data_IF_836492732308
#
_entry.id   IF_836492732308
#
_cell.length_a   1.000
_cell.length_b   1.000
_cell.length_c   1.000
_cell.angle_alpha   90.00
_cell.angle_beta   90.00
_cell.angle_gamma   90.00
#
_symmetry.space_group_name_H-M   'P 1'
#
loop_
_entity.id
_entity.type
_entity.pdbx_description
1 polymer ?
#
# COMPACT_ATOMS: atom_id res chain seq x y z
N UNK A 1 -8.08 -27.36 -38.67
CA UNK A 1 -7.63 -26.38 -39.06
C UNK A 1 -8.15 -24.68 -38.88
N UNK A 2 -8.26 -24.96 -37.50
CA UNK A 2 -8.69 -22.52 -36.98
C UNK A 2 -7.55 -22.77 -36.09
N UNK A 3 -6.88 -21.90 -36.07
CA UNK A 3 -6.31 -21.09 -35.17
C UNK A 3 -6.73 -20.36 -34.43
N UNK A 4 -7.17 -20.07 -33.24
CA UNK A 4 -7.74 -19.01 -32.85
C UNK A 4 -6.60 -18.13 -32.21
N UNK A 5 -6.06 -17.48 -32.50
CA UNK A 5 -5.03 -16.20 -31.72
C UNK A 5 -6.08 -15.43 -31.14
N UNK A 6 -6.39 -15.19 -29.84
CA UNK A 6 -6.28 -14.22 -29.34
C UNK A 6 -5.40 -13.85 -27.94
N UNK A 7 -4.40 -13.27 -28.80
CA UNK A 7 -3.36 -12.36 -28.44
C UNK A 7 -4.23 -11.05 -28.49
N UNK A 8 -4.71 -10.54 -27.41
CA UNK A 8 -5.54 -9.16 -27.11
C UNK A 8 -4.03 -8.85 -26.37
N UNK A 9 -2.86 -8.46 -26.67
CA UNK A 9 -2.02 -7.36 -26.12
C UNK A 9 -2.46 -6.08 -26.13
N UNK A 10 -3.44 -5.75 -25.73
CA UNK A 10 -3.64 -4.70 -25.56
C UNK A 10 -3.07 -3.61 -24.11
N UNK A 11 -1.33 -3.35 -24.26
CA UNK A 11 -0.83 -2.76 -22.85
C UNK A 11 -1.48 -1.28 -22.28
N UNK A 12 -2.77 -2.16 -21.61
CA UNK A 12 -3.00 -1.57 -20.75
C UNK A 12 -2.68 -1.52 -19.29
N UNK A 13 -1.67 -0.48 -19.29
CA UNK A 13 -0.79 -0.14 -18.13
C UNK A 13 -1.14 -1.14 -16.48
N UNK A 14 -0.21 -2.25 -16.67
CA UNK A 14 -0.70 -2.75 -15.44
C UNK A 14 -0.60 -1.96 -14.59
N UNK A 15 -1.02 -1.36 -13.57
CA UNK A 15 -1.11 -0.37 -12.48
C UNK A 15 -0.19 -1.40 -11.39
N UNK A 16 1.43 -0.51 -11.31
CA UNK A 16 2.63 -1.45 -10.40
C UNK A 16 2.06 -1.91 -9.50
N UNK A 17 2.31 -3.19 -8.82
CA UNK A 17 1.38 -4.24 -8.03
C UNK A 17 1.81 -2.86 -6.43
N UNK A 18 2.86 -2.59 -6.45
CA UNK A 18 3.13 -1.45 -5.24
C UNK A 18 2.67 -0.30 -5.03
N UNK A 19 2.43 0.13 -6.31
CA UNK A 19 2.06 1.56 -6.51
C UNK A 19 3.46 2.26 -7.19
N UNK A 20 4.32 1.78 -7.71
CA UNK A 20 5.50 2.00 -8.22
C UNK A 20 6.27 0.89 -8.84
N UNK A 21 6.96 1.03 -9.62
CA UNK A 21 7.61 0.06 -10.88
C UNK A 21 9.06 0.12 -9.84
N UNK A 22 9.97 1.25 -9.25
CA UNK A 22 11.03 0.68 -8.10
C UNK A 22 10.78 -0.41 -7.06
N UNK A 23 9.46 -0.76 -6.81
CA UNK A 23 9.18 -1.72 -5.79
C UNK A 23 9.23 -3.07 -6.38
N UNK A 24 9.49 -3.25 -7.53
CA UNK A 24 9.35 -4.43 -8.41
C UNK A 24 7.41 -4.87 -8.44
N UNK A 25 7.75 -6.53 -8.87
CA UNK A 25 6.79 -7.13 -9.14
C UNK A 25 6.48 -8.71 -8.14
N UNK A 26 4.99 -8.89 -8.34
CA UNK A 26 4.68 -9.93 -7.32
C UNK A 26 6.05 -11.03 -7.01
N UNK A 27 6.13 -11.31 -8.56
CA UNK A 27 6.83 -12.99 -8.61
C UNK A 27 8.27 -12.69 -8.63
N UNK A 28 8.42 -11.74 -8.51
CA UNK A 28 10.17 -11.57 -8.12
C UNK A 28 10.69 -12.42 -7.05
N UNK A 29 11.48 -12.98 -7.55
CA UNK A 29 12.53 -13.83 -6.41
C UNK A 29 12.98 -13.42 -4.94
N UNK A 30 12.79 -13.78 -4.36
CA UNK A 30 12.83 -13.14 -2.76
C UNK A 30 14.58 -12.95 -2.39
N UNK A 31 15.68 -13.08 -2.79
CA UNK A 31 17.12 -12.75 -3.13
C UNK A 31 17.21 -11.40 -3.68
N UNK A 32 16.04 -11.14 -4.87
CA UNK A 32 16.35 -9.77 -5.51
C UNK A 32 15.53 -8.97 -5.31
N UNK A 33 14.48 -9.17 -4.53
CA UNK A 33 12.91 -8.36 -3.39
C UNK A 33 14.40 -7.87 -2.72
N UNK A 34 15.11 -8.82 -1.65
CA UNK A 34 15.87 -8.37 -0.57
C UNK A 34 17.03 -7.26 -1.21
N UNK A 35 17.68 -7.56 -2.38
CA UNK A 35 18.85 -6.94 -2.55
C UNK A 35 18.13 -5.54 -2.88
N UNK A 36 17.49 -5.78 -3.69
CA UNK A 36 16.38 -3.75 -3.98
C UNK A 36 16.05 -3.40 -3.28
N UNK A 37 15.55 -3.69 -1.85
CA UNK A 37 14.95 -3.16 -1.34
C UNK A 37 16.02 -2.94 0.20
N UNK A 38 16.92 -3.47 0.23
CA UNK A 38 18.22 -2.79 0.82
C UNK A 38 18.68 -1.43 0.21
N UNK A 39 18.94 -1.91 -0.80
CA UNK A 39 19.89 -1.25 -1.78
C UNK A 39 19.34 -0.05 -1.87
N UNK A 40 17.85 -0.27 -2.09
CA UNK A 40 17.34 1.69 -2.10
C UNK A 40 16.98 2.51 -0.80
N UNK A 41 16.68 1.55 0.82
CA UNK A 41 16.97 2.17 1.55
C UNK A 41 17.82 2.57 1.80
N UNK A 42 19.33 1.91 1.47
CA UNK A 42 20.61 2.38 2.11
C UNK A 42 21.12 3.61 0.91
N UNK A 43 20.74 3.69 -0.27
CA UNK A 43 20.72 4.88 -1.19
C UNK A 43 20.09 6.18 -0.83
N UNK A 44 18.92 6.22 -0.42
CA UNK A 44 18.23 7.01 0.17
C UNK A 44 18.49 7.75 1.63
N UNK A 45 18.36 7.02 2.21
CA UNK A 45 18.85 6.68 3.51
C UNK A 45 20.31 7.83 3.77
N UNK A 46 21.67 7.11 3.19
CA UNK A 46 22.55 7.34 2.49
C UNK A 46 22.57 8.78 2.02
N UNK A 47 21.36 8.92 0.89
CA UNK A 47 21.80 10.66 0.04
C UNK A 47 20.46 11.58 1.20
N UNK A 48 19.91 11.22 1.90
CA UNK A 48 19.03 11.86 2.29
C UNK A 48 20.13 12.72 4.02
N UNK A 49 20.70 11.71 4.52
CA UNK A 49 21.80 12.20 5.32
C UNK A 49 22.63 12.92 4.86
N UNK A 50 23.29 12.81 3.59
CA UNK A 50 24.13 13.70 3.07
C UNK A 50 23.80 14.89 2.70
N UNK A 51 22.57 14.74 2.07
CA UNK A 51 21.49 16.40 1.79
C UNK A 51 21.56 17.08 3.70
N UNK A 52 20.96 16.40 4.44
CA UNK A 52 21.02 17.08 5.67
C UNK A 52 22.26 17.53 6.13
N UNK A 53 23.42 16.89 5.75
CA UNK A 53 24.67 17.53 5.91
C UNK A 53 25.49 18.88 5.70
N UNK A 54 25.13 18.95 4.39
CA UNK A 54 25.40 19.90 3.31
C UNK A 54 24.43 20.56 3.74
N UNK A 55 23.12 20.84 4.20
CA UNK A 55 22.29 21.79 4.25
C UNK A 55 22.59 22.47 5.50
N UNK A 56 22.72 21.63 6.63
CA UNK A 56 23.62 21.92 8.17
C UNK A 56 24.54 22.44 7.92
N UNK A 57 25.79 22.31 6.77
CA UNK A 57 27.02 22.82 6.75
C UNK A 57 26.94 24.26 6.75
N UNK A 58 25.79 24.42 5.29
CA UNK A 58 25.78 25.75 5.02
C UNK A 58 25.03 26.49 5.42
N UNK A 59 23.85 25.78 6.09
CA UNK A 59 23.34 27.22 7.55
C UNK A 59 24.14 27.44 8.24
N UNK A 60 25.31 26.36 8.86
CA UNK A 60 25.98 26.78 10.21
C UNK A 60 27.17 27.29 9.79
N UNK A 61 27.53 27.97 8.30
CA UNK A 61 28.39 28.72 7.90
C UNK A 61 28.20 30.03 7.18
N UNK A 62 27.72 29.51 6.56
CA UNK A 62 26.84 30.68 5.57
C UNK A 62 25.06 31.87 6.10
N UNK A 63 24.80 31.19 7.06
CA UNK A 63 23.33 31.43 7.17
C UNK A 63 23.16 31.78 8.55
N UNK A 64 24.49 32.54 9.06
CA UNK A 64 24.71 33.20 10.58
C UNK A 64 25.56 34.28 10.52
N UNK A 65 25.47 35.40 11.33
CA UNK A 65 25.95 36.60 11.76
C UNK A 65 27.36 36.03 12.61
N UNK A 66 28.08 37.07 12.29
CA UNK A 66 29.95 37.10 13.14
C UNK A 66 29.20 37.00 14.37
N UNK A 67 29.85 35.77 15.03
CA UNK A 67 31.89 35.15 14.51
C UNK A 67 31.30 34.40 13.49
N UNK A 68 32.37 34.25 12.84
CA UNK A 68 32.55 32.90 11.87
C UNK A 68 33.28 31.29 12.13
N UNK A 69 32.35 30.40 11.88
CA UNK A 69 32.90 29.51 12.39
C UNK A 69 34.70 28.70 11.67
N UNK A 70 34.68 29.50 11.00
CA UNK A 70 36.02 28.95 10.23
C UNK A 70 37.62 29.85 11.00
N UNK A 71 37.17 31.20 11.42
CA UNK A 71 38.13 32.15 11.83
C UNK A 71 37.86 31.60 13.35
N UNK A 72 37.03 32.35 13.88
CA UNK A 72 36.85 32.35 15.58
C UNK A 72 36.60 30.93 16.18
N UNK A 73 36.46 29.98 15.68
CA UNK A 73 36.41 28.61 16.78
C UNK A 73 37.50 27.78 16.08
N UNK A 74 37.75 26.78 17.26
CA UNK A 74 38.65 26.19 17.09
C UNK A 74 38.90 24.82 15.77
N UNK A 75 39.66 24.98 15.19
CA UNK A 75 39.56 24.23 13.83
C UNK A 75 39.54 22.67 14.10
N UNK A 76 39.92 22.20 15.00
CA UNK A 76 40.13 20.66 15.47
C UNK A 76 38.33 20.44 15.14
N UNK A 77 37.76 21.05 16.24
CA UNK A 77 36.14 21.10 16.02
C UNK A 77 35.50 20.87 14.34
N UNK A 78 35.56 21.78 13.54
CA UNK A 78 35.36 21.42 12.28
C UNK A 78 35.76 20.36 11.53
N UNK A 79 37.28 19.90 11.36
CA UNK A 79 38.10 19.52 10.56
C UNK A 79 38.59 17.78 11.36
N UNK A 80 37.99 17.51 12.54
CA UNK A 80 38.60 15.92 13.04
C UNK A 80 36.87 16.09 13.74
N UNK A 81 36.42 16.74 14.55
CA UNK A 81 35.05 16.30 15.16
C UNK A 81 34.05 15.75 14.24
N UNK A 82 33.66 16.40 13.36
CA UNK A 82 32.55 16.82 12.83
C UNK A 82 32.49 15.37 11.57
N UNK A 83 33.54 15.40 10.86
CA UNK A 83 34.13 14.53 10.01
C UNK A 83 34.50 13.03 10.74
N UNK A 84 34.85 12.67 12.42
CA UNK A 84 34.42 11.49 12.50
C UNK A 84 33.18 11.32 13.11
N UNK A 85 32.62 11.87 13.74
CA UNK A 85 31.20 12.06 13.94
C UNK A 85 30.33 11.40 13.12
N UNK A 86 30.72 11.82 11.43
CA UNK A 86 29.54 11.62 10.02
C UNK A 86 30.25 10.18 10.01
N UNK A 87 31.72 9.96 9.91
CA UNK A 87 31.55 8.78 9.54
C UNK A 87 31.36 7.49 10.55
N UNK A 88 31.50 7.35 11.78
CA UNK A 88 31.02 6.70 12.37
C UNK A 88 29.12 6.31 13.09
N UNK A 89 28.89 7.16 12.71
CA UNK A 89 27.53 7.53 12.66
C UNK A 89 26.74 7.13 11.04
N UNK A 90 27.52 7.16 10.21
CA UNK A 90 27.28 6.75 8.68
C UNK A 90 27.75 4.82 8.97
N UNK A 91 28.64 4.83 9.55
CA UNK A 91 29.37 3.17 9.78
C UNK A 91 28.16 2.51 10.82
N UNK A 92 27.96 2.77 12.01
CA UNK A 92 27.33 2.79 12.51
C UNK A 92 25.81 2.15 12.16
N UNK A 93 25.15 3.17 11.58
CA UNK A 93 24.34 3.61 11.32
C UNK A 93 23.86 2.59 10.19
N UNK A 94 24.69 2.35 9.22
CA UNK A 94 24.29 1.14 8.31
C UNK A 94 24.67 0.17 7.96
N UNK A 95 25.53 -0.47 9.58
CA UNK A 95 25.43 -1.70 10.13
C UNK A 95 24.25 -1.70 10.67
N UNK A 96 23.43 -1.48 11.34
CA UNK A 96 22.35 -0.88 12.48
C UNK A 96 21.51 -1.46 10.95
N UNK A 97 21.17 -0.40 9.86
CA UNK A 97 19.99 -0.88 8.83
C UNK A 97 20.27 -1.78 8.17
N UNK A 98 21.37 -2.43 8.19
CA UNK A 98 21.10 -3.65 7.25
C UNK A 98 21.57 -4.88 8.32
N UNK A 99 21.51 -4.78 9.50
CA UNK A 99 20.87 -5.69 10.43
C UNK A 99 19.80 -5.75 10.90
N UNK A 100 19.16 -4.67 10.87
CA UNK A 100 17.76 -4.76 11.22
C UNK A 100 16.84 -4.88 10.00
N UNK A 101 17.12 -4.67 8.92
CA UNK A 101 16.65 -5.22 7.60
C UNK A 101 16.37 -6.53 7.67
N UNK A 102 17.62 -7.07 7.46
CA UNK A 102 17.90 -8.49 7.24
C UNK A 102 17.54 -9.08 8.33
N UNK A 103 17.01 -8.98 9.91
CA UNK A 103 16.38 -9.15 10.88
C UNK A 103 15.08 -9.59 10.35
N UNK A 104 14.25 -8.02 10.01
CA UNK A 104 12.87 -8.03 9.46
C UNK A 104 12.15 -8.71 8.44
N UNK A 105 13.31 -8.97 7.05
CA UNK A 105 13.29 -9.91 6.24
C UNK A 105 12.97 -11.28 5.89
N UNK A 106 13.50 -11.68 7.35
CA UNK A 106 14.16 -13.03 7.75
C UNK A 106 13.32 -13.80 7.37
N UNK A 107 11.82 -14.30 7.93
CA UNK A 107 10.76 -14.73 7.89
C UNK A 107 10.26 -14.73 6.38
N UNK A 108 10.27 -13.57 5.40
CA UNK A 108 9.90 -13.62 4.16
C UNK A 108 11.07 -14.42 3.16
N UNK A 109 11.91 -14.34 3.61
CA UNK A 109 13.45 -15.06 2.61
C UNK A 109 12.78 -16.65 2.87
N UNK A 110 12.79 -17.13 4.38
CA UNK A 110 12.54 -18.62 4.54
C UNK A 110 10.98 -18.85 4.62
N UNK A 111 10.34 -17.92 3.84
CA UNK A 111 8.92 -18.42 3.10
C UNK A 111 7.87 -19.13 4.09
N UNK A 112 7.92 -18.54 5.45
CA UNK A 112 7.14 -18.50 6.61
C UNK A 112 6.25 -17.83 6.88
N UNK A 113 5.17 -18.48 7.27
CA UNK A 113 3.82 -17.11 7.08
C UNK A 113 4.05 -16.16 8.64
N UNK A 114 4.38 -14.86 8.06
CA UNK A 114 4.54 -13.77 9.27
C UNK A 114 3.80 -14.26 10.74
N UNK A 115 4.66 -14.14 11.88
CA UNK A 115 3.85 -14.02 12.85
C UNK A 115 3.01 -12.54 13.30
N UNK A 116 2.72 -12.58 14.69
CA UNK A 116 1.98 -11.65 14.60
C UNK A 116 3.15 -10.82 15.00
N UNK A 117 3.92 -11.02 15.64
CA UNK A 117 5.54 -10.37 15.52
C UNK A 117 6.03 -9.72 14.56
N UNK A 118 6.22 -10.42 13.66
CA UNK A 118 6.75 -9.57 12.71
C UNK A 118 6.21 -9.04 11.80
N UNK A 119 4.79 -9.16 11.57
CA UNK A 119 3.52 -8.03 11.49
C UNK A 119 3.86 -6.72 12.29
N UNK A 120 3.93 -6.84 13.51
CA UNK A 120 3.90 -5.82 14.49
C UNK A 120 5.42 -5.01 13.76
N UNK A 121 6.68 -6.23 13.92
CA UNK A 121 8.01 -5.50 13.48
C UNK A 121 8.12 -4.73 12.03
N UNK A 122 7.52 -5.24 11.06
CA UNK A 122 7.31 -4.73 9.81
C UNK A 122 6.80 -3.40 9.53
N UNK A 123 5.76 -3.14 10.39
CA UNK A 123 4.65 -2.05 10.22
C UNK A 123 5.27 -0.65 10.94
N UNK A 124 6.16 -0.88 11.94
CA UNK A 124 6.69 -0.33 12.88
C UNK A 124 7.81 0.18 12.84
N UNK A 125 8.89 -0.55 11.32
CA UNK A 125 9.86 -0.28 11.12
C UNK A 125 9.96 1.49 10.75
N UNK A 126 9.27 1.86 10.10
CA UNK A 126 10.03 3.23 9.47
C UNK A 126 9.38 4.02 10.84
N UNK A 127 9.15 4.13 11.73
CA UNK A 127 9.42 4.74 12.93
C UNK A 127 10.33 4.61 13.80
N UNK A 128 10.78 3.05 14.21
CA UNK A 128 11.93 3.06 14.76
C UNK A 128 13.28 3.30 13.88
N UNK A 129 13.09 3.63 12.51
CA UNK A 129 14.17 4.17 11.69
C UNK A 129 14.47 5.50 12.00
N UNK A 130 13.23 6.32 11.91
CA UNK A 130 12.71 7.83 12.20
C UNK A 130 13.15 8.03 13.59
N UNK A 131 13.43 7.26 14.56
CA UNK A 131 13.54 7.15 15.76
C UNK A 131 15.33 7.57 15.91
N UNK A 132 15.59 6.55 14.85
CA UNK A 132 16.82 6.17 15.06
C UNK A 132 17.81 7.60 14.87
N UNK A 133 17.34 7.83 13.54
CA UNK A 133 17.71 8.96 12.87
C UNK A 133 17.37 10.47 13.90
N UNK A 134 16.49 10.30 14.95
CA UNK A 134 16.40 11.94 15.49
C UNK A 134 17.43 11.73 16.66
N UNK A 135 17.66 10.51 17.19
CA UNK A 135 18.42 10.24 18.43
C UNK A 135 20.25 10.55 17.80
N UNK A 136 20.15 9.89 16.83
CA UNK A 136 21.64 10.15 16.32
C UNK A 136 21.94 11.96 15.86
N UNK A 137 20.83 12.13 15.33
CA UNK A 137 20.83 13.60 14.70
C UNK A 137 21.07 14.99 15.96
N UNK A 138 20.38 14.36 16.92
CA UNK A 138 19.62 14.52 18.08
C UNK A 138 21.16 14.27 19.14
N UNK A 139 21.93 13.89 18.95
CA UNK A 139 23.51 13.59 19.63
C UNK A 139 24.42 14.45 19.00
N UNK A 140 23.90 14.75 17.66
CA UNK A 140 25.11 15.64 16.85
C UNK A 140 24.83 17.03 17.35
N UNK A 141 23.56 17.25 17.49
CA UNK A 141 23.03 18.74 17.78
C UNK A 141 23.77 18.99 19.38
N UNK A 142 23.19 18.04 20.25
CA UNK A 142 23.73 18.94 21.46
C UNK A 142 25.22 18.51 21.43
N UNK A 143 26.11 17.52 20.77
CA UNK A 143 27.45 17.58 20.60
C UNK A 143 28.12 18.73 20.37
N UNK A 144 27.97 19.33 18.84
CA UNK A 144 28.41 20.39 18.00
C UNK A 144 27.75 21.92 19.34
N UNK A 145 26.64 22.01 19.82
CA UNK A 145 26.25 23.02 20.27
C UNK A 145 27.03 23.03 21.64
N UNK A 146 27.34 22.01 22.34
CA UNK A 146 27.92 21.90 23.55
C UNK A 146 29.91 22.81 23.19
N UNK A 147 30.24 21.94 22.05
CA UNK A 147 31.61 22.28 22.18
C UNK A 147 32.29 23.87 21.14
N UNK A 148 30.78 24.08 19.97
CA UNK A 148 31.09 25.33 19.88
C UNK A 148 30.75 26.46 20.72
N UNK A 149 29.69 26.02 21.60
CA UNK A 149 29.04 27.13 22.62
C UNK A 149 30.03 27.23 23.66
N UNK A 150 31.16 26.13 24.30
CA UNK A 150 32.52 26.34 25.30
C UNK A 150 33.55 27.50 24.58
N UNK A 151 33.63 27.24 23.03
CA UNK A 151 34.37 27.86 22.48
C UNK A 151 33.77 29.75 22.52
N UNK A 152 32.71 29.97 22.22
CA UNK A 152 31.91 31.23 22.04
C UNK A 152 30.00 31.16 22.01
N UNK A 153 29.74 31.30 23.09
CA UNK A 153 28.37 31.31 23.33
C UNK A 153 27.73 32.08 22.40
N UNK A 154 27.82 32.76 21.48
CA UNK A 154 26.94 33.07 20.51
C UNK A 154 27.09 31.60 19.08
N UNK A 155 27.81 30.98 19.64
CA UNK A 155 27.79 29.84 18.03
C UNK A 155 26.03 28.73 18.77
N UNK A 156 25.99 28.89 19.98
CA UNK A 156 24.75 28.46 20.63
C UNK A 156 23.46 28.67 19.81
N UNK A 157 23.20 29.83 19.64
CA UNK A 157 21.90 29.92 18.90
C UNK A 157 21.62 29.22 17.82
N UNK A 158 22.99 29.63 16.83
CA UNK A 158 23.38 28.68 15.50
C UNK A 158 23.22 27.30 15.32
N UNK A 159 24.06 26.97 16.11
CA UNK A 159 24.15 25.32 15.75
C UNK A 159 22.77 24.39 16.61
N UNK A 160 22.24 25.33 17.52
CA UNK A 160 20.90 24.23 17.89
C UNK A 160 19.78 24.63 16.86
N UNK A 161 20.05 25.61 16.11
CA UNK A 161 18.51 26.15 15.12
C UNK A 161 19.26 25.31 13.88
N UNK A 162 20.22 25.36 13.35
CA UNK A 162 20.84 25.10 11.88
C UNK A 162 20.40 23.06 12.19
N UNK A 163 21.18 22.67 13.23
CA UNK A 163 21.12 21.26 12.96
C UNK A 163 20.06 20.52 13.14
N UNK A 164 18.97 21.12 14.74
CA UNK A 164 17.69 20.57 14.63
C UNK A 164 16.97 20.58 13.46
N UNK A 165 16.64 21.52 12.54
CA UNK A 165 15.71 22.03 11.76
C UNK A 165 16.97 20.75 10.47
N UNK A 166 17.82 20.39 10.48
CA UNK A 166 18.48 19.31 9.58
C UNK A 166 17.83 18.03 9.83
N UNK A 167 18.24 17.94 11.43
CA UNK A 167 18.14 16.60 12.11
C UNK A 167 16.53 16.45 11.44
N UNK A 168 15.28 17.27 12.25
CA UNK A 168 14.55 17.10 12.04
C UNK A 168 13.54 16.40 10.35
N UNK A 169 14.20 17.61 9.42
CA UNK A 169 14.10 17.09 7.99
C UNK A 169 14.52 15.72 7.16
N UNK A 170 15.36 15.15 8.04
CA UNK A 170 16.34 13.72 7.92
C UNK A 170 15.72 13.03 8.63
N UNK A 171 15.34 13.35 9.45
CA UNK A 171 14.00 12.12 10.11
C UNK A 171 12.69 11.85 9.31
N UNK A 172 12.21 12.92 9.27
CA UNK A 172 10.97 12.53 8.52
C UNK A 172 10.72 12.46 7.33
N UNK A 173 12.15 13.00 6.24
CA UNK A 173 12.26 11.89 4.72
C UNK A 173 12.65 10.97 5.00
N UNK A 174 13.68 10.24 6.08
CA UNK A 174 13.84 8.70 6.60
C UNK A 174 12.63 7.58 6.65
N UNK A 175 11.65 8.90 7.39
CA UNK A 175 10.55 8.00 7.30
C UNK A 175 9.76 7.30 6.42
N UNK A 176 9.27 8.89 5.58
CA UNK A 176 8.55 8.53 4.25
C UNK A 176 9.15 7.71 3.09
N UNK A 177 10.45 7.70 3.29
CA UNK A 177 11.49 6.40 2.08
C UNK A 177 11.47 5.54 2.69
N UNK A 178 11.57 5.31 4.15
CA UNK A 178 11.25 3.45 4.39
C UNK A 178 10.34 3.27 4.26
N UNK A 179 9.00 3.79 4.26
CA UNK A 179 7.65 3.42 4.42
C UNK A 179 7.63 2.89 2.98
N UNK A 180 7.80 3.76 1.80
CA UNK A 180 7.83 3.55 0.63
C UNK A 180 8.80 2.39 0.31
N UNK A 181 9.84 2.31 0.60
CA UNK A 181 10.29 1.15 0.37
C UNK A 181 9.97 -0.36 0.99
N UNK A 182 9.30 -0.22 2.10
CA UNK A 182 8.51 -1.48 2.74
C UNK A 182 7.66 -1.63 2.41
N UNK A 183 6.88 -1.14 1.22
CA UNK A 183 5.38 -1.51 0.75
C UNK A 183 5.51 -2.92 0.50
N UNK A 184 6.28 -3.70 -0.07
CA UNK A 184 6.16 -5.15 -0.48
C UNK A 184 5.90 -5.40 0.89
N UNK A 185 6.94 -6.25 1.84
CA UNK A 185 6.81 -6.55 2.85
C UNK A 185 5.80 -6.36 3.99
N UNK A 186 5.09 -4.99 3.99
CA UNK A 186 3.90 -5.26 4.26
C UNK A 186 2.96 -5.68 3.90
N UNK A 187 2.70 -5.48 2.61
CA UNK A 187 1.83 -6.43 1.55
C UNK A 187 2.12 -7.60 2.23
N UNK A 188 2.87 -8.75 2.16
CA UNK A 188 2.80 -10.12 2.52
C UNK A 188 2.72 -9.62 4.31
N UNK A 189 2.97 -8.90 5.19
CA UNK A 189 2.40 -9.20 6.08
C UNK A 189 1.15 -8.39 6.50
N UNK A 190 0.36 -8.29 5.52
CA UNK A 190 -1.28 -7.40 5.43
C UNK A 190 -1.89 -8.70 5.13
N UNK A 191 -1.26 -9.40 3.91
CA UNK A 191 -1.91 -11.03 3.09
C UNK A 191 -1.90 -11.86 4.68
N UNK A 192 -1.32 -12.09 5.51
CA UNK A 192 -1.63 -12.94 6.50
C UNK A 192 -2.50 -12.29 7.18
N UNK A 193 -3.57 -11.26 7.36
CA UNK A 193 -4.61 -10.79 8.23
C UNK A 193 -4.33 -9.72 8.68
N UNK A 194 -5.47 -8.81 9.10
CA UNK A 194 -5.52 -7.15 9.22
C UNK A 194 -4.84 -7.42 10.81
N UNK A 195 -4.30 -5.88 10.96
CA UNK A 195 -3.69 -6.18 12.46
C UNK A 195 -4.70 -6.10 13.32
N UNK A 196 -4.30 -6.31 14.71
CA UNK A 196 -5.09 -6.38 15.83
C UNK A 196 -5.29 -4.71 16.00
N UNK A 197 -4.34 -3.91 15.89
CA UNK A 197 -4.50 -2.49 16.49
C UNK A 197 -3.97 -1.44 15.04
N UNK A 198 -4.52 -0.41 14.98
CA UNK A 198 -3.94 0.93 14.20
C UNK A 198 -2.55 0.90 14.62
N UNK A 199 -1.28 0.21 14.52
CA UNK A 199 0.03 1.03 14.94
C UNK A 199 0.50 1.92 14.02
N UNK A 200 0.28 2.15 12.66
CA UNK A 200 0.70 3.68 12.19
C UNK A 200 -0.08 4.84 12.03
N UNK A 201 1.17 5.57 12.16
CA UNK A 201 -0.05 7.07 11.95
C UNK A 201 -0.68 7.34 10.66
N UNK A 202 -1.91 7.39 10.89
CA UNK A 202 -2.90 7.69 9.62
C UNK A 202 -2.89 8.98 8.92
N UNK A 203 -3.64 9.33 7.68
CA UNK A 203 -2.85 10.49 6.70
C UNK A 203 -2.80 11.76 7.73
N UNK A 204 -4.07 11.75 8.28
CA UNK A 204 -4.04 12.89 9.35
C UNK A 204 -2.68 13.36 9.95
N UNK A 205 -1.97 12.26 10.85
CA UNK A 205 -0.77 12.47 11.86
C UNK A 205 0.55 12.65 10.53
N UNK A 206 0.59 12.17 9.40
CA UNK A 206 1.43 12.29 8.18
C UNK A 206 1.43 13.78 7.75
N UNK A 207 0.13 14.54 7.92
CA UNK A 207 0.46 15.75 7.28
C UNK A 207 0.53 17.01 8.23
N UNK A 208 -0.15 16.92 9.47
CA UNK A 208 0.45 17.19 10.86
C UNK A 208 2.12 17.10 11.11
N UNK A 209 2.78 15.74 10.81
CA UNK A 209 4.32 16.02 11.23
C UNK A 209 5.33 16.67 9.79
N UNK A 210 4.41 16.75 8.41
CA UNK A 210 5.37 17.86 7.32
C UNK A 210 5.23 18.94 7.64
N UNK A 211 3.32 19.46 7.68
CA UNK A 211 3.42 20.42 7.89
C UNK A 211 4.71 21.57 9.38
N UNK A 212 4.46 20.40 11.00
CA UNK A 212 5.43 21.05 11.70
C UNK A 212 6.73 20.93 11.04
N UNK A 213 7.20 20.09 10.41
CA UNK A 213 8.94 20.55 10.12
C UNK A 213 8.99 21.23 8.96
N UNK A 214 8.20 20.92 8.33
CA UNK A 214 8.76 21.66 6.63
C UNK A 214 7.77 23.24 6.82
N UNK A 215 6.88 23.64 7.85
CA UNK A 215 6.77 24.86 8.32
C UNK A 215 6.91 25.56 9.80
N UNK A 216 5.81 24.77 10.63
CA UNK A 216 5.83 25.21 12.18
C UNK A 216 7.22 25.43 12.91
N UNK A 217 8.15 24.72 12.38
CA UNK A 217 9.37 24.51 13.41
C UNK A 217 10.63 25.99 12.42
N UNK A 218 10.83 25.23 10.80
CA UNK A 218 10.94 26.86 10.10
C UNK A 218 10.58 28.15 10.50
N UNK A 219 9.27 28.23 10.82
CA UNK A 219 8.92 29.69 11.33
C UNK A 219 9.23 30.37 12.57
N UNK A 220 9.76 29.03 13.86
CA UNK A 220 9.35 29.67 15.00
C UNK A 220 10.61 29.77 15.30
N UNK A 221 11.53 28.91 14.41
CA UNK A 221 13.19 29.25 14.80
C UNK A 221 13.75 30.67 13.93
N UNK A 222 12.65 30.87 12.87
CA UNK A 222 12.93 32.15 12.29
C UNK A 222 12.28 33.76 13.23
N UNK A 223 11.47 33.19 13.92
CA UNK A 223 10.79 34.33 14.55
C UNK A 223 11.99 34.17 15.73
N UNK A 224 12.82 33.48 16.50
CA UNK A 224 13.53 33.09 17.34
C UNK A 224 14.43 34.15 17.28
N UNK A 225 15.07 33.94 15.74
CA UNK A 225 16.52 34.37 14.98
C UNK A 225 16.03 35.99 15.19
N UNK A 226 15.05 36.30 15.07
CA UNK A 226 14.46 37.92 15.11
C UNK A 226 14.76 38.70 15.89
N UNK A 227 13.71 37.71 16.89
CA UNK A 227 14.06 38.69 18.57
C UNK A 227 14.80 38.54 19.21
N UNK A 228 15.91 37.48 18.95
CA UNK A 228 17.45 37.34 19.77
C UNK A 228 18.01 38.95 18.88
N UNK A 229 18.37 39.02 18.15
CA UNK A 229 18.91 39.60 16.62
C UNK A 229 18.34 41.30 17.44
N UNK A 230 17.58 41.70 18.19
CA UNK A 230 16.88 42.94 18.26
C UNK A 230 17.12 43.07 19.57
N UNK A 231 16.92 41.77 20.23
CA UNK A 231 17.36 42.32 21.61
C UNK A 231 18.79 42.14 22.35
N UNK A 232 19.25 41.52 21.91
CA UNK A 232 21.01 41.23 22.39
C UNK A 232 22.42 41.10 21.36
N UNK A 233 21.66 41.04 20.04
CA UNK A 233 22.79 41.08 19.22
C UNK A 233 23.32 41.93 18.09
N UNK A 234 22.41 43.17 18.32
CA UNK A 234 22.17 44.62 17.08
C UNK A 234 23.18 44.24 15.94
N UNK A 235 23.05 43.54 15.18
CA UNK A 235 23.63 43.23 14.04
C UNK A 235 23.32 44.04 13.00
N UNK A 236 23.86 44.77 11.95
CA UNK A 236 23.61 45.30 10.69
C UNK A 236 23.14 44.95 10.35
N UNK A 237 21.90 45.36 9.56
CA UNK A 237 20.96 45.05 8.73
C UNK A 237 21.44 44.09 7.07
N UNK A 238 22.50 44.56 6.79
CA UNK A 238 23.11 44.48 5.74
C UNK A 238 23.78 42.79 5.94
N UNK A 239 24.20 42.44 7.03
CA UNK A 239 24.39 40.66 7.82
C UNK A 239 23.76 40.07 7.79
N UNK A 240 22.25 40.88 8.44
CA UNK A 240 20.67 39.75 8.65
C UNK A 240 20.66 39.30 7.62
N UNK A 241 20.29 40.29 6.49
CA UNK A 241 19.58 39.96 5.11
C UNK A 241 19.65 38.37 4.80
N UNK A 242 21.29 38.39 4.04
CA UNK A 242 21.95 37.17 3.39
C UNK A 242 21.24 35.87 4.19
N UNK A 243 21.91 35.66 5.37
CA UNK A 243 21.26 34.51 6.07
C UNK A 243 20.04 34.22 6.47
N UNK A 244 19.17 35.17 6.38
CA UNK A 244 17.73 35.09 6.85
C UNK A 244 16.63 34.47 5.52
N UNK A 245 17.61 35.20 3.88
CA UNK A 245 17.63 34.92 2.84
C UNK A 245 17.78 33.10 2.71
N UNK A 246 18.92 32.72 2.53
CA UNK A 246 19.45 31.22 2.46
C UNK A 246 18.20 30.63 3.53
N UNK A 247 18.73 30.61 4.53
CA UNK A 247 17.50 29.82 5.48
C UNK A 247 15.93 29.91 5.33
N UNK A 248 15.70 30.40 4.79
CA UNK A 248 14.08 30.43 4.02
C UNK A 248 13.83 30.25 2.81
N UNK A 249 14.79 30.47 2.13
CA UNK A 249 14.86 29.08 0.97
C UNK A 249 15.25 28.11 0.92
N UNK A 250 15.90 27.42 1.98
CA UNK A 250 16.59 25.69 2.62
C UNK A 250 15.03 25.40 2.63
N UNK A 251 14.39 25.95 3.92
CA UNK A 251 13.33 26.35 4.29
C UNK A 251 12.11 25.46 3.75
N UNK A 252 12.16 26.42 2.83
CA UNK A 252 10.94 26.55 1.40
C UNK A 252 10.96 25.33 0.45
N UNK A 253 12.12 25.09 -0.02
CA UNK A 253 12.62 23.87 -0.40
C UNK A 253 12.18 22.45 0.05
N UNK A 254 13.01 22.25 1.11
CA UNK A 254 12.56 20.75 2.23
C UNK A 254 10.88 21.00 2.30
N UNK A 255 10.38 22.01 2.52
CA UNK A 255 8.89 22.16 3.50
C UNK A 255 7.87 21.42 1.78
N UNK A 256 8.29 21.99 0.66
CA UNK A 256 7.90 21.32 -0.84
C UNK A 256 8.11 20.42 -1.05
N UNK A 257 9.48 19.83 -0.86
CA UNK A 257 10.17 18.50 -1.15
C UNK A 257 9.81 17.24 -0.52
N UNK A 258 9.20 17.16 1.35
CA UNK A 258 8.33 16.52 2.10
C UNK A 258 6.71 16.78 1.59
N UNK A 259 6.07 17.96 1.45
CA UNK A 259 4.91 17.61 0.97
C UNK A 259 4.53 17.15 -0.14
N UNK A 260 5.54 17.14 -1.30
CA UNK A 260 5.88 16.52 -2.53
C UNK A 260 5.36 14.96 -2.36
N UNK A 261 6.90 14.54 -1.56
CA UNK A 261 6.61 13.45 -1.08
C UNK A 261 5.15 12.98 -0.30
N UNK A 262 4.52 13.54 0.21
CA UNK A 262 3.83 13.15 0.83
C UNK A 262 2.06 13.13 0.48
N UNK A 263 2.39 13.74 -0.73
CA UNK A 263 0.90 14.35 -1.98
C UNK A 263 1.24 12.98 -2.70
N UNK A 264 2.35 12.33 -2.85
CA UNK A 264 2.71 11.24 -3.94
C UNK A 264 2.32 9.48 -3.46
N UNK A 265 2.55 9.78 -1.76
CA UNK A 265 2.47 8.38 -1.12
C UNK A 265 1.13 8.52 -1.04
N UNK A 266 0.53 9.71 -0.56
CA UNK A 266 -0.98 9.48 -0.32
C UNK A 266 -2.07 9.08 -1.43
N UNK A 267 -1.15 9.87 -2.36
CA UNK A 267 -2.31 9.66 -3.61
C UNK A 267 -2.16 8.01 -4.44
N UNK A 268 -1.08 7.91 -4.25
CA UNK A 268 -0.64 6.61 -4.68
C UNK A 268 -1.44 5.06 -4.58
N UNK A 269 -2.41 4.79 -2.93
CA UNK A 269 -3.11 3.86 -2.93
C UNK A 269 -4.15 4.12 -3.41
N UNK A 270 -4.81 5.51 -3.25
CA UNK A 270 -6.24 5.91 -4.00
C UNK A 270 -6.01 5.70 -6.11
N UNK A 271 -5.00 6.20 -6.35
CA UNK A 271 -4.78 6.11 -7.46
C UNK A 271 -5.32 4.37 -8.00
N UNK A 272 -4.92 3.55 -7.13
CA UNK A 272 -4.80 1.82 -7.25
C UNK A 272 -5.97 1.53 -6.99
N UNK A 273 -6.94 2.20 -6.27
CA UNK A 273 -8.17 1.37 -5.90
C UNK A 273 -9.32 2.17 -7.20
N UNK A 274 -8.67 3.24 -7.14
CA UNK A 274 -9.91 4.16 -8.47
C UNK A 274 -9.67 3.46 -9.69
N UNK A 275 -8.52 2.84 -10.04
CA UNK A 275 -8.18 1.93 -11.15
C UNK A 275 -8.94 0.97 -11.10
N UNK A 276 -8.55 0.28 -10.12
CA UNK A 276 -9.33 -1.20 -10.20
C UNK A 276 -10.61 -0.81 -10.34
N UNK A 277 -11.59 0.12 -9.21
CA UNK A 277 -12.85 0.34 -9.55
C UNK A 277 -13.26 0.17 -10.95
N UNK A 278 -12.43 1.07 -11.92
CA UNK A 278 -12.76 1.54 -13.53
C UNK A 278 -13.03 0.16 -14.18
N UNK A 279 -11.72 -0.75 -13.92
CA UNK A 279 -11.48 -1.91 -14.55
C UNK A 279 -12.92 -2.73 -14.03
N UNK A 280 -13.47 -2.82 -12.72
CA UNK A 280 -14.23 -3.54 -12.25
C UNK A 280 -15.76 -3.43 -13.02
N UNK A 281 -15.70 -1.54 -13.23
CA UNK A 281 -16.98 -1.53 -13.93
C UNK A 281 -17.06 -1.36 -15.52
N UNK A 282 -15.67 -2.23 -16.38
CA UNK A 282 -15.91 -2.54 -17.54
C UNK A 282 -15.89 -3.81 -17.94
N UNK A 283 -16.55 -4.78 -16.52
CA UNK A 283 -16.30 -6.10 -16.52
C UNK A 283 -15.39 -6.48 -16.52
N UNK A 284 -13.79 -5.84 -16.53
CA UNK A 284 -12.80 -6.32 -16.34
C UNK A 284 -12.69 -6.91 -14.67
N UNK A 285 -12.86 -8.10 -14.40
CA UNK A 285 -12.93 -9.12 -12.61
C UNK A 285 -11.24 -9.22 -12.37
N UNK A 286 -10.46 -7.95 -11.74
CA UNK A 286 -8.93 -7.86 -11.84
C UNK A 286 -9.36 -9.15 -10.29
N UNK A 287 -7.68 -10.03 -10.70
CA UNK A 287 -7.19 -10.51 -9.11
C UNK A 287 -7.45 -9.28 -7.51
N UNK A 288 -7.66 -9.99 -6.92
CA UNK A 288 -7.64 -8.92 -5.32
C UNK A 288 -6.46 -7.68 -5.44
N UNK A 289 -7.02 -6.66 -5.22
CA UNK A 289 -5.67 -5.62 -5.12
C UNK A 289 -5.24 -6.28 -3.59
N UNK A 290 -3.82 -5.86 -3.90
CA UNK A 290 -2.35 -5.86 -2.66
C UNK A 290 -2.72 -4.80 -2.06
N UNK A 291 -2.99 -5.17 -0.82
CA UNK A 291 -3.16 -3.91 0.57
C UNK A 291 -1.68 -4.31 1.09
N UNK A 292 -1.32 -2.73 0.67
CA UNK A 292 0.53 -2.66 1.39
C UNK A 292 0.27 -1.36 2.14
N UNK A 293 -0.56 -1.05 2.93
CA UNK A 293 -0.61 0.13 3.35
C UNK A 293 -1.39 -0.31 4.57
N UNK A 294 -1.10 -0.16 6.38
CA UNK A 294 -1.55 -0.27 7.20
C UNK A 294 -2.52 0.64 8.02
N UNK A 295 -2.81 1.90 7.29
CA UNK A 295 -3.69 3.24 7.77
C UNK A 295 -5.18 3.27 7.02
N UNK A 296 -5.80 4.36 6.96
CA UNK A 296 -7.02 4.08 6.51
C UNK A 296 -7.00 3.95 5.03
N UNK A 297 -5.86 4.23 4.38
CA UNK A 297 -5.71 3.63 3.10
C UNK A 297 -5.76 2.33 2.56
N UNK A 298 -4.89 1.71 3.59
CA UNK A 298 -5.39 0.35 3.53
C UNK A 298 -6.53 -0.61 3.79
N UNK A 299 -7.11 0.41 4.96
CA UNK A 299 -8.68 -0.26 4.59
C UNK A 299 -9.63 0.04 3.84
N UNK A 300 -9.32 0.94 2.77
CA UNK A 300 -10.22 1.15 2.03
C UNK A 300 -9.74 0.56 0.94
N UNK A 301 -8.46 0.03 0.30
CA UNK A 301 -7.91 -1.25 -0.41
C UNK A 301 -8.76 -2.62 -0.03
N UNK A 302 -8.46 -2.74 1.36
CA UNK A 302 -9.19 -4.12 2.11
C UNK A 302 -11.31 -4.22 1.65
N UNK A 303 -11.71 -3.04 1.85
CA UNK A 303 -13.02 -3.07 1.57
C UNK A 303 -13.21 -2.79 0.25
N UNK A 304 -12.33 -2.50 -1.00
CA UNK A 304 -12.52 -2.90 -2.61
C UNK A 304 -12.70 -4.34 -2.41
N UNK A 305 -11.25 -5.09 -1.98
CA UNK A 305 -11.79 -6.49 -1.93
C UNK A 305 -12.64 -7.32 -1.47
N UNK A 306 -13.19 -6.94 -0.26
CA UNK A 306 -14.15 -7.61 0.60
C UNK A 306 -15.61 -7.31 -0.13
N UNK A 307 -15.76 -6.06 -1.03
CA UNK A 307 -16.95 -5.77 -1.85
C UNK A 307 -17.06 -6.64 -2.92
N UNK A 308 -15.50 -6.40 -3.83
CA UNK A 308 -15.66 -7.30 -4.82
C UNK A 308 -15.86 -9.07 -4.34
N UNK A 309 -15.42 -9.68 -3.51
CA UNK A 309 -15.60 -10.89 -3.45
C UNK A 309 -16.42 -10.96 -2.86
N UNK A 310 -17.48 -10.14 -1.91
CA UNK A 310 -18.87 -10.29 -2.07
C UNK A 310 -19.79 -10.29 -3.09
N UNK A 311 -19.22 -9.26 -4.10
CA UNK A 311 -20.05 -9.67 -5.61
C UNK A 311 -20.13 -11.13 -6.40
N UNK A 312 -19.02 -11.57 -6.14
CA UNK A 312 -18.79 -12.77 -6.64
C UNK A 312 -19.29 -13.96 -6.07
N UNK A 313 -19.48 -13.74 -4.99
CA UNK A 313 -19.98 -14.80 -4.16
C UNK A 313 -21.59 -14.54 -4.41
N UNK A 314 -22.12 -13.35 -4.58
CA UNK A 314 -23.36 -13.34 -4.66
C UNK A 314 -23.55 -14.04 -6.19
N UNK A 315 -22.99 -13.43 -7.01
CA UNK A 315 -23.14 -14.07 -8.39
C UNK A 315 -22.79 -15.56 -8.41
N UNK A 316 -21.98 -16.01 -7.73
CA UNK A 316 -21.72 -17.75 -7.59
C UNK A 316 -23.20 -18.45 -7.41
N UNK A 317 -24.01 -17.83 -6.22
CA UNK A 317 -25.11 -18.35 -5.83
C UNK A 317 -26.41 -18.06 -6.52
N UNK A 318 -26.36 -16.60 -7.23
CA UNK A 318 -27.35 -16.81 -8.52
C UNK A 318 -27.34 -17.43 -9.76
N UNK A 319 -26.10 -17.87 -10.13
CA UNK A 319 -25.31 -18.95 -11.17
C UNK A 319 -25.95 -20.12 -10.67
N UNK A 320 -25.33 -20.84 -9.41
CA UNK A 320 -26.17 -21.89 -9.02
C UNK A 320 -27.30 -22.32 -8.63
N UNK A 321 -28.38 -20.87 -8.03
CA UNK A 321 -29.39 -21.07 -8.39
C UNK A 321 -30.41 -21.56 -9.69
N UNK A 322 -29.96 -20.13 -10.56
CA UNK A 322 -29.88 -20.61 -11.56
C UNK A 322 -29.70 -21.84 -12.89
N UNK A 323 -28.94 -22.73 -12.15
CA UNK A 323 -28.61 -24.21 -12.24
C UNK A 323 -29.76 -25.23 -12.32
N UNK A 324 -30.49 -24.99 -10.68
CA UNK A 324 -31.00 -26.19 -10.31
C UNK A 324 -32.46 -25.81 -9.98
N UNK A 325 -32.75 -24.26 -10.19
CA UNK A 325 -34.56 -24.14 -10.57
C UNK A 325 -34.62 -23.92 -11.51
N UNK A 326 -33.79 -23.44 -12.61
CA UNK A 326 -34.40 -23.08 -14.15
C UNK A 326 -33.94 -21.55 -14.01
N UNK A 327 -33.06 -20.87 -15.32
CA UNK A 327 -32.87 -20.45 -15.58
C UNK A 327 -33.52 -18.85 -15.36
N UNK A 328 -34.95 -19.46 -16.22
CA UNK A 328 -36.22 -18.63 -16.41
C UNK A 328 -37.05 -18.47 -15.31
N UNK A 329 -37.54 -19.10 -14.19
CA UNK A 329 -37.85 -19.07 -13.01
C UNK A 329 -37.07 -18.51 -12.07
N UNK A 330 -35.74 -18.25 -11.50
CA UNK A 330 -35.09 -16.95 -10.99
C UNK A 330 -35.03 -15.65 -11.64
N UNK A 331 -35.22 -15.81 -13.47
CA UNK A 331 -35.21 -14.66 -13.90
C UNK A 331 -37.07 -13.83 -13.54
N UNK A 332 -37.92 -15.03 -13.41
CA UNK A 332 -39.11 -14.40 -13.37
C UNK A 332 -39.43 -13.79 -12.31
N UNK A 333 -38.61 -14.61 -10.62
CA UNK A 333 -38.88 -14.23 -9.56
C UNK A 333 -37.70 -12.90 -8.80
N UNK A 334 -36.67 -12.43 -9.78
CA UNK A 334 -36.13 -11.47 -9.89
C UNK A 334 -37.28 -10.16 -10.26
N UNK A 335 -37.66 -10.38 -11.48
CA UNK A 335 -38.56 -9.65 -11.89
C UNK A 335 -39.96 -9.07 -11.02
N UNK A 336 -40.59 -10.40 -10.66
CA UNK A 336 -41.29 -9.59 -9.94
C UNK A 336 -41.56 -10.46 -8.64
N UNK A 337 -41.74 -9.98 -7.28
CA UNK A 337 -41.71 -10.29 -6.15
C UNK A 337 -42.69 -11.51 -6.41
N UNK A 338 -42.54 -12.87 -5.63
CA UNK A 338 -43.23 -14.02 -5.77
C UNK A 338 -44.67 -13.50 -5.17
N UNK A 339 -45.66 -13.94 -5.33
CA UNK A 339 -46.99 -14.28 -5.08
C UNK A 339 -47.29 -14.98 -4.01
N UNK A 340 -46.96 -15.15 -3.10
CA UNK A 340 -47.36 -16.50 -2.61
C UNK A 340 -48.69 -16.77 -2.97
N UNK A 341 -49.12 -17.34 -3.49
CA UNK A 341 -50.68 -18.18 -4.35
C UNK A 341 -50.16 -19.38 -5.58
N UNK A 342 -51.29 -19.96 -5.38
CA UNK A 342 -51.19 -20.63 -7.30
C UNK A 342 -52.08 -19.96 -8.10
N UNK A 343 -51.51 -20.20 -9.38
CA UNK A 343 -51.80 -19.80 -10.39
C UNK A 343 -52.75 -20.81 -11.22
N UNK A 344 -53.69 -20.50 -11.58
CA UNK A 344 -54.51 -21.87 -13.12
C UNK A 344 -53.61 -20.65 -14.21
N UNK A 345 -53.22 -22.33 -15.12
CA UNK A 345 -52.42 -21.92 -16.37
C UNK A 345 -52.42 -22.99 -17.11
N UNK A 346 -53.06 -23.32 -18.11
CA UNK A 346 -52.75 -23.79 -19.30
C UNK A 346 -51.52 -24.33 -18.97
N UNK A 347 -51.08 -25.42 -19.30
CA UNK A 347 -49.55 -25.84 -19.40
C UNK A 347 -49.50 -27.52 -20.10
N UNK A 348 -48.89 -27.62 -21.28
CA UNK A 348 -48.08 -28.61 -21.65
C UNK A 348 -47.26 -29.97 -20.29
N UNK A 349 -47.49 -30.68 -19.77
CA UNK A 349 -46.18 -31.82 -19.23
C UNK A 349 -46.17 -32.82 -20.43
N UNK A 350 -44.65 -32.85 -20.30
CA UNK A 350 -43.78 -33.94 -21.12
C UNK A 350 -43.19 -34.54 -19.89
N UNK A 351 -43.60 -36.11 -20.29
CA UNK A 351 -43.17 -37.19 -19.70
C UNK A 351 -41.79 -37.81 -20.23
N UNK A 352 -40.68 -38.10 -19.79
CA UNK A 352 -39.47 -38.44 -20.92
C UNK A 352 -39.02 -39.73 -20.12
N UNK A 353 -38.76 -40.89 -20.10
CA UNK A 353 -38.51 -42.26 -19.72
C UNK A 353 -37.41 -42.72 -20.20
N UNK A 354 -36.59 -43.57 -19.80
CA UNK A 354 -35.26 -44.92 -20.44
C UNK A 354 -36.18 -46.02 -20.44
N UNK A 355 -36.05 -46.65 -21.69
CA UNK A 355 -36.88 -47.87 -21.84
C UNK A 355 -36.16 -49.00 -20.86
N UNK A 356 -35.95 -49.98 -20.68
CA UNK A 356 -35.70 -50.99 -19.78
C UNK A 356 -34.56 -50.24 -18.71
N UNK A 357 -34.74 -49.22 -18.26
CA UNK A 357 -33.81 -49.00 -17.50
C UNK A 357 -34.04 -49.24 -16.13
N UNK A 358 -35.06 -49.89 -15.60
CA UNK A 358 -34.99 -50.82 -14.35
C UNK A 358 -33.48 -52.08 -14.30
N UNK A 359 -33.56 -52.79 -15.63
CA UNK A 359 -32.64 -53.77 -15.90
C UNK A 359 -30.66 -53.15 -16.05
N UNK A 360 -30.90 -51.89 -16.73
CA UNK A 360 -29.55 -51.09 -16.89
C UNK A 360 -29.13 -50.93 -15.17
N UNK A 361 -30.17 -50.41 -14.46
CA UNK A 361 -29.99 -49.78 -12.98
C UNK A 361 -29.60 -51.28 -11.84
N UNK A 362 -29.97 -52.30 -12.23
CA UNK A 362 -29.95 -53.37 -11.73
C UNK A 362 -28.32 -54.67 -11.78
N UNK A 363 -28.28 -53.78 -13.44
CA UNK A 363 -26.70 -54.69 -13.57
C UNK A 363 -25.54 -54.24 -13.75
N UNK A 364 -26.01 -53.05 -13.69
CA UNK A 364 -24.57 -52.12 -13.67
C UNK A 364 -24.28 -51.76 -12.31
N UNK A 365 -23.13 -51.16 -12.27
CA UNK A 365 -22.00 -50.53 -11.09
C UNK A 365 -22.80 -48.84 -10.97
N UNK A 366 -23.24 -48.54 -10.04
CA UNK A 366 -24.10 -47.21 -10.15
C UNK A 366 -23.42 -45.68 -11.10
N UNK A 367 -22.05 -45.94 -10.95
CA UNK A 367 -21.17 -44.98 -11.60
C UNK A 367 -21.06 -45.48 -12.99
N UNK A 368 -21.30 -46.59 -13.37
CA UNK A 368 -21.24 -46.62 -15.18
C UNK A 368 -23.02 -46.26 -15.39
N UNK A 369 -23.99 -46.37 -14.83
CA UNK A 369 -25.63 -46.11 -14.80
C UNK A 369 -25.20 -44.20 -14.61
N UNK A 370 -24.92 -43.68 -13.78
CA UNK A 370 -24.62 -42.38 -13.99
C UNK A 370 -23.96 -41.49 -14.95
N UNK A 371 -22.81 -42.50 -15.67
CA UNK A 371 -22.16 -41.85 -16.75
C UNK A 371 -23.10 -42.14 -18.39
N UNK A 372 -24.03 -42.74 -18.00
CA UNK A 372 -25.16 -42.87 -19.23
C UNK A 372 -26.39 -42.08 -19.17
N UNK A 373 -26.78 -41.78 -17.76
CA UNK A 373 -27.59 -41.14 -17.67
C UNK A 373 -27.72 -39.57 -17.95
N UNK A 374 -25.84 -39.02 -17.25
CA UNK A 374 -25.67 -37.69 -17.19
C UNK A 374 -25.74 -37.16 -19.01
N UNK A 375 -25.56 -37.33 -19.76
CA UNK A 375 -25.59 -37.54 -20.94
C UNK A 375 -27.04 -36.95 -21.74
N UNK A 376 -27.88 -38.40 -20.96
CA UNK A 376 -29.32 -38.19 -21.39
C UNK A 376 -30.22 -36.52 -20.86
N UNK A 377 -29.36 -36.52 -19.56
CA UNK A 377 -30.34 -35.72 -19.01
C UNK A 377 -29.87 -33.57 -19.93
N UNK A 378 -28.24 -34.15 -19.87
CA UNK A 378 -28.03 -33.00 -21.02
C UNK A 378 -28.99 -32.59 -22.09
N UNK A 379 -29.06 -33.56 -23.07
CA UNK A 379 -30.25 -33.71 -23.90
C UNK A 379 -31.32 -33.47 -23.61
N UNK A 380 -31.56 -33.84 -22.94
CA UNK A 380 -33.33 -33.64 -22.52
C UNK A 380 -33.51 -32.09 -21.83
N UNK A 381 -32.41 -31.50 -20.88
CA UNK A 381 -32.49 -30.34 -20.97
C UNK A 381 -31.84 -29.10 -21.39
N UNK A 382 -31.11 -29.58 -22.75
CA UNK A 382 -30.77 -28.49 -23.84
C UNK A 382 -32.18 -28.53 -25.02
N UNK A 383 -32.50 -29.56 -24.87
CA UNK A 383 -33.82 -29.31 -26.11
C UNK A 383 -35.13 -28.81 -25.19
N UNK A 384 -35.36 -28.82 -23.96
CA UNK A 384 -36.62 -27.93 -23.04
C UNK A 384 -36.00 -26.69 -22.77
N UNK A 385 -35.03 -26.63 -22.99
CA UNK A 385 -34.97 -25.19 -22.75
C UNK A 385 -34.87 -24.33 -24.23
N UNK A 386 -34.30 -24.91 -25.24
CA UNK A 386 -34.49 -24.85 -26.76
C UNK A 386 -35.89 -24.20 -26.83
N UNK A 387 -37.14 -25.05 -26.32
CA UNK A 387 -38.52 -24.20 -26.53
C UNK A 387 -39.10 -24.18 -25.20
N UNK A 388 -37.93 -22.99 -24.68
CA UNK A 388 -38.71 -22.06 -23.54
C UNK A 388 -39.57 -22.93 -22.49
N UNK A 389 -39.06 -24.62 -22.16
CA UNK A 389 -39.91 -25.16 -21.26
C UNK A 389 -38.89 -25.23 -20.33
N UNK A 390 -39.51 -26.02 -18.98
CA UNK A 390 -39.11 -25.96 -17.64
C UNK A 390 -38.82 -27.39 -17.27
N UNK A 391 -37.39 -28.04 -16.89
CA UNK A 391 -37.83 -29.18 -16.29
C UNK A 391 -38.05 -29.31 -14.90
N UNK A 392 -38.91 -29.74 -14.66
CA UNK A 392 -39.57 -29.51 -13.48
C UNK A 392 -38.65 -30.40 -11.75
N UNK A 393 -38.52 -31.18 -12.43
CA UNK A 393 -37.80 -32.52 -11.82
C UNK A 393 -37.22 -33.72 -12.86
N UNK A 394 -36.45 -34.68 -12.20
CA UNK A 394 -36.01 -35.69 -12.42
C UNK A 394 -36.66 -36.57 -11.68
N UNK A 395 -37.15 -37.96 -12.02
CA UNK A 395 -37.82 -38.95 -11.45
C UNK A 395 -36.90 -40.20 -11.74
N UNK A 396 -35.77 -40.59 -11.55
CA UNK A 396 -34.75 -41.61 -11.25
C UNK A 396 -34.32 -41.36 -12.56
N UNK A 397 -34.60 -42.13 -13.84
CA UNK A 397 -34.03 -42.22 -15.06
C UNK A 397 -35.42 -41.70 -15.43
N UNK A 398 -36.47 -41.13 -15.42
CA UNK A 398 -37.09 -39.90 -16.00
C UNK A 398 -37.28 -38.40 -16.27
N UNK A 399 -37.59 -37.64 -16.59
CA UNK A 399 -37.30 -36.52 -16.71
C UNK A 399 -39.06 -35.84 -17.04
N UNK A 400 -39.02 -35.02 -16.14
CA UNK A 400 -40.40 -34.25 -16.06
C UNK A 400 -40.28 -32.74 -16.61
N UNK A 401 -40.35 -32.56 -17.86
CA UNK A 401 -40.54 -30.89 -18.31
C UNK A 401 -42.46 -30.17 -18.31
N UNK A 402 -42.26 -29.28 -18.36
CA UNK A 402 -43.40 -28.46 -18.23
C UNK A 402 -42.85 -27.18 -19.35
N UNK A 403 -43.88 -26.88 -20.34
CA UNK A 403 -44.01 -25.59 -21.29
C UNK A 403 -45.51 -24.84 -20.72
N UNK A 404 -45.18 -23.40 -20.82
CA UNK A 404 -46.53 -23.17 -20.34
C UNK A 404 -46.50 -22.16 -18.40
N UNK A 405 -45.37 -22.91 -18.18
CA UNK A 405 -45.15 -21.63 -16.77
C UNK A 405 -43.47 -22.20 -16.78
N UNK A 406 -42.78 -21.02 -16.45
CA UNK A 406 -43.06 -19.70 -15.67
C UNK A 406 -43.60 -19.09 -17.37
N UNK A 407 -43.24 -19.48 -18.32
CA UNK A 407 -43.11 -18.70 -19.66
C UNK A 407 -44.68 -19.07 -20.07
N UNK A 408 -45.35 -18.19 -21.25
CA UNK A 408 -46.14 -18.13 -21.93
C UNK A 408 -45.82 -19.29 -22.84
N UNK A 409 -46.80 -19.96 -23.55
CA UNK A 409 -47.04 -21.04 -24.68
C UNK A 409 -47.76 -19.69 -25.85
N UNK A 410 -46.96 -19.42 -26.61
CA UNK A 410 -47.41 -18.36 -27.75
C UNK A 410 -48.33 -19.51 -28.96
#
# INVERSE_FOLDING_TARGET
>A
MVKTVSRHDSPLLESPAYGSWLLGDLNENQRDRRIRIQGMLTAVIAATNVIGICVGLVLATVAAPPPHVLSDAPLWITFAVIPSYVVIAFALGSYWLTRRTTQMLRWAIEKRAPSPTDQRNTLLAPFRFAIFHLLVWGAFTILLTALYGMANSMFIPRFLFALRFCGLGVTTASYMFTEFALRPVAAMALAAGPPRLRWAPGIRGRTIVVWFTGSAVPLIGMSLVAIFDESLWQISQAEFVLPVTVVTSAMLALGLLLMWVLSWLTATPVRVVCAALKRFEMGDLPGDLVVFDGTELGQLQRGFNAMVAGLRERERVRDLFGRHVGREVAAAAERERPKLGGEDRHIAVVFIDIVGSTQLVTTQPPAEVVKLLNPFFTIAVDEVDRHHGLVNKFLGDAALAIFGAPNRLE
#
